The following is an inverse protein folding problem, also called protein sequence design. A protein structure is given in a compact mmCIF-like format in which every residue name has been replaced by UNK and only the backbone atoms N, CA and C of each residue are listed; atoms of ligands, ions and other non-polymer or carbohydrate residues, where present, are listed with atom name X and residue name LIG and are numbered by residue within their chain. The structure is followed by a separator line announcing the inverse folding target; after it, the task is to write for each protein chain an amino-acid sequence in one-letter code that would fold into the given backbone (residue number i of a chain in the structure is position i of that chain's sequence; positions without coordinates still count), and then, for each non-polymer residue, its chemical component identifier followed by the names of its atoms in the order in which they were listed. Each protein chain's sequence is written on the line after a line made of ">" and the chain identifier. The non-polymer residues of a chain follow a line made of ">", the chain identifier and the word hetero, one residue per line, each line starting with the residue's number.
data_IF_019047696733
#
_entry.id   IF_019047696733
#
_cell.length_a   1.000
_cell.length_b   1.000
_cell.length_c   1.000
_cell.angle_alpha   90.00
_cell.angle_beta   90.00
_cell.angle_gamma   90.00
#
_symmetry.space_group_name_H-M   'P 1'
#
loop_
_entity.id
_entity.type
_entity.pdbx_description
1 polymer ?
#
# COMPACT_ATOMS: atom_id res chain seq x y z
N UNK A 1 5.09 -23.36 6.64
CA UNK A 1 4.46 -23.27 5.28
C UNK A 1 4.22 -21.94 4.44
N UNK A 2 4.37 -22.08 3.30
CA UNK A 2 4.50 -21.26 2.09
C UNK A 2 3.37 -20.16 2.15
N UNK A 3 3.91 -18.82 1.61
CA UNK A 3 2.63 -18.30 1.10
C UNK A 3 2.13 -18.11 0.06
N UNK A 4 1.40 -18.15 -0.53
CA UNK A 4 0.39 -18.01 -1.64
C UNK A 4 1.18 -17.21 -2.72
N UNK A 5 2.20 -15.87 -2.12
CA UNK A 5 3.05 -14.95 -3.23
C UNK A 5 4.41 -16.02 -3.45
N UNK A 6 4.90 -16.87 -2.14
CA UNK A 6 6.07 -17.67 -2.31
C UNK A 6 5.93 -18.79 -3.38
N UNK A 7 4.36 -19.63 -3.67
CA UNK A 7 4.05 -20.36 -4.26
C UNK A 7 3.86 -19.91 -5.77
N UNK A 8 3.24 -18.89 -5.46
CA UNK A 8 3.53 -18.17 -7.01
C UNK A 8 4.57 -17.93 -7.93
N UNK A 9 5.52 -17.11 -7.39
CA UNK A 9 7.11 -16.61 -7.81
C UNK A 9 8.10 -18.29 -7.64
N UNK A 10 7.46 -19.35 -6.83
CA UNK A 10 8.80 -20.44 -7.16
C UNK A 10 8.18 -21.11 -8.71
N UNK A 11 6.69 -21.11 -8.87
CA UNK A 11 6.48 -21.70 -10.08
C UNK A 11 6.57 -21.00 -11.47
N UNK A 12 6.57 -19.69 -11.26
CA UNK A 12 6.50 -18.17 -12.66
C UNK A 12 7.65 -18.71 -13.32
N UNK A 13 8.80 -19.15 -13.24
CA UNK A 13 9.75 -20.25 -14.01
C UNK A 13 9.90 -21.44 -14.38
N UNK A 14 9.17 -22.19 -13.61
CA UNK A 14 9.24 -23.69 -14.25
C UNK A 14 8.94 -24.44 -15.20
N UNK A 15 9.53 -24.79 -15.79
CA UNK A 15 8.55 -25.94 -16.79
C UNK A 15 8.34 -27.38 -15.81
N UNK A 16 7.65 -28.30 -16.64
CA UNK A 16 6.95 -29.30 -16.22
C UNK A 16 7.52 -30.55 -16.71
N UNK A 17 7.45 -31.62 -15.90
CA UNK A 17 8.44 -33.17 -16.96
C UNK A 17 6.74 -33.31 -17.30
N UNK A 18 5.74 -33.28 -17.44
CA UNK A 18 4.58 -34.05 -17.76
C UNK A 18 3.47 -32.88 -17.53
N UNK A 19 2.36 -33.47 -18.42
CA UNK A 19 0.87 -32.71 -18.54
C UNK A 19 0.74 -33.45 -16.91
N UNK A 20 0.57 -35.10 -16.80
CA UNK A 20 0.16 -35.29 -15.45
C UNK A 20 0.53 -34.69 -13.77
N UNK A 21 1.66 -34.29 -14.09
CA UNK A 21 2.76 -33.38 -13.30
C UNK A 21 1.98 -32.14 -13.02
N UNK A 22 1.68 -31.50 -14.52
CA UNK A 22 1.48 -29.97 -14.10
C UNK A 22 -0.28 -30.32 -13.95
N UNK A 23 -0.78 -31.40 -13.85
CA UNK A 23 -2.34 -31.29 -13.90
C UNK A 23 -2.40 -30.95 -11.71
N UNK A 24 -1.40 -32.08 -11.43
CA UNK A 24 -1.62 -32.69 -10.71
C UNK A 24 -0.85 -31.16 -8.90
N UNK A 25 -0.17 -30.61 -9.75
CA UNK A 25 0.85 -29.51 -9.15
C UNK A 25 -0.83 -28.18 -9.16
N UNK A 26 -1.32 -28.25 -9.94
CA UNK A 26 -2.33 -26.86 -10.53
C UNK A 26 -3.92 -27.06 -9.87
N UNK A 27 -4.44 -28.45 -9.63
CA UNK A 27 -5.15 -28.89 -9.04
C UNK A 27 -5.18 -28.43 -7.56
N UNK A 28 -3.35 -28.87 -6.91
CA UNK A 28 -3.26 -28.49 -5.43
C UNK A 28 -3.44 -27.30 -5.15
N UNK A 29 -2.55 -26.29 -6.01
CA UNK A 29 -2.63 -24.76 -6.02
C UNK A 29 -3.37 -24.13 -6.08
N UNK A 30 -4.95 -25.10 -6.72
CA UNK A 30 -6.02 -24.18 -6.89
C UNK A 30 -6.90 -24.65 -5.61
N UNK A 31 -6.72 -25.64 -5.25
CA UNK A 31 -7.14 -26.21 -4.05
C UNK A 31 -6.73 -25.59 -2.61
N UNK A 32 -5.54 -25.19 -2.10
CA UNK A 32 -5.00 -24.86 -1.20
C UNK A 32 -5.07 -23.50 -1.06
N UNK A 33 -4.76 -22.59 -2.37
CA UNK A 33 -4.32 -21.15 -2.35
C UNK A 33 -4.99 -20.71 -3.43
N UNK A 34 -5.99 -21.08 -4.33
CA UNK A 34 -6.87 -20.55 -5.22
C UNK A 34 -5.99 -19.62 -6.36
N UNK A 35 -4.47 -20.52 -6.71
CA UNK A 35 -4.12 -20.17 -7.22
C UNK A 35 -4.93 -20.80 -9.25
N UNK A 36 -4.66 -19.89 -10.04
CA UNK A 36 -4.84 -20.63 -11.79
C UNK A 36 -4.01 -20.43 -12.35
N UNK A 37 -2.81 -21.77 -12.64
CA UNK A 37 -1.59 -21.65 -13.56
C UNK A 37 -2.06 -21.98 -14.62
N UNK A 38 -1.31 -21.18 -15.81
CA UNK A 38 -1.86 -21.74 -16.75
C UNK A 38 -1.10 -22.52 -17.96
N UNK A 39 -1.39 -23.38 -18.47
CA UNK A 39 -1.51 -24.22 -18.81
C UNK A 39 0.20 -24.29 -19.85
N UNK A 40 0.96 -24.93 -19.84
CA UNK A 40 2.27 -24.68 -20.14
C UNK A 40 2.14 -24.74 -21.54
N UNK A 41 3.11 -24.80 -23.08
CA UNK A 41 3.00 -24.43 -23.82
C UNK A 41 3.79 -25.62 -24.89
N UNK A 42 4.70 -26.49 -23.48
CA UNK A 42 5.31 -27.68 -23.49
C UNK A 42 6.01 -28.23 -22.80
N UNK A 43 6.00 -29.77 -21.94
CA UNK A 43 6.28 -29.79 -21.54
C UNK A 43 8.15 -30.40 -21.60
N UNK A 44 9.29 -30.81 -20.40
CA UNK A 44 10.22 -30.63 -20.47
C UNK A 44 10.77 -31.64 -19.99
N UNK A 45 12.07 -32.51 -19.76
CA UNK A 45 12.59 -33.47 -19.57
C UNK A 45 13.92 -33.09 -19.20
N UNK A 46 14.04 -31.57 -18.88
CA UNK A 46 15.37 -31.25 -18.07
C UNK A 46 15.03 -31.45 -16.60
N UNK A 47 16.60 -31.60 -16.17
CA UNK A 47 16.37 -32.13 -14.62
C UNK A 47 15.80 -31.18 -13.74
N UNK A 48 15.73 -30.03 -14.07
CA UNK A 48 15.22 -28.74 -13.50
C UNK A 48 13.49 -28.56 -13.72
N UNK A 49 13.12 -29.61 -14.40
CA UNK A 49 11.64 -29.49 -14.69
C UNK A 49 10.74 -30.52 -13.54
N UNK A 50 9.92 -29.60 -13.04
CA UNK A 50 9.02 -29.91 -11.68
C UNK A 50 8.38 -31.09 -12.12
N UNK A 51 8.61 -32.41 -11.80
CA UNK A 51 7.06 -33.29 -10.71
C UNK A 51 6.57 -32.82 -9.94
N UNK A 52 5.40 -33.67 -9.51
CA UNK A 52 4.91 -33.59 -8.18
C UNK A 52 6.06 -34.07 -7.43
N UNK A 53 6.19 -34.96 -6.82
CA UNK A 53 7.47 -35.00 -6.03
C UNK A 53 8.33 -34.04 -5.91
N UNK A 54 8.88 -33.50 -6.64
CA UNK A 54 9.81 -32.57 -6.24
C UNK A 54 9.37 -31.54 -6.01
N UNK A 55 7.50 -31.06 -6.09
CA UNK A 55 6.91 -29.88 -5.91
C UNK A 55 6.63 -29.96 -4.42
N UNK A 56 6.29 -31.07 -4.13
CA UNK A 56 5.93 -31.76 -2.77
C UNK A 56 6.87 -31.42 -1.69
N UNK A 57 7.74 -31.66 -2.40
CA UNK A 57 9.35 -31.75 -1.44
C UNK A 57 9.45 -30.38 -0.85
N UNK A 58 10.02 -29.66 -2.03
CA UNK A 58 10.20 -28.01 -2.07
C UNK A 58 9.66 -27.37 -1.14
N UNK A 59 7.95 -27.60 -1.40
CA UNK A 59 7.09 -27.02 -0.78
C UNK A 59 7.10 -27.33 0.77
N UNK A 60 7.35 -28.43 1.73
CA UNK A 60 7.63 -28.54 2.72
C UNK A 60 8.34 -28.36 3.45
N UNK A 61 9.51 -28.59 2.53
CA UNK A 61 11.05 -28.04 3.21
C UNK A 61 11.98 -27.48 2.75
N UNK A 62 11.93 -27.21 1.21
CA UNK A 62 12.50 -26.13 0.69
C UNK A 62 12.60 -24.77 1.51
N UNK A 63 13.05 -23.47 0.33
CA UNK A 63 13.12 -22.29 1.47
C UNK A 63 12.33 -21.49 -0.02
N UNK A 64 11.28 -20.42 0.63
CA UNK A 64 10.70 -19.87 -0.33
C UNK A 64 11.37 -18.37 -0.41
N UNK A 65 10.88 -17.27 -1.18
CA UNK A 65 12.01 -15.90 -0.89
C UNK A 65 11.32 -15.22 0.24
N UNK A 66 11.69 -14.31 1.03
CA UNK A 66 11.75 -14.06 2.59
C UNK A 66 12.03 -15.23 3.35
N UNK A 67 12.55 -15.90 3.36
CA UNK A 67 12.88 -16.85 4.19
C UNK A 67 14.41 -16.20 4.75
N UNK A 68 14.90 -16.53 6.00
CA UNK A 68 15.87 -16.33 6.68
C UNK A 68 16.90 -17.83 6.86
N UNK A 69 17.29 -17.59 6.17
CA UNK A 69 18.82 -18.96 5.89
C UNK A 69 19.81 -18.63 6.93
N UNK A 70 20.49 -19.60 7.28
CA UNK A 70 21.74 -19.39 7.59
C UNK A 70 22.75 -21.04 7.36
N UNK A 71 23.91 -20.10 7.19
CA UNK A 71 25.32 -21.23 6.91
C UNK A 71 26.49 -20.94 7.41
N UNK A 72 27.20 -21.48 8.11
CA UNK A 72 28.76 -21.26 8.72
C UNK A 72 28.30 -20.37 9.66
N UNK A 73 28.69 -19.30 9.45
CA UNK A 73 28.62 -17.75 10.55
C UNK A 73 27.63 -16.60 9.68
N UNK A 74 27.23 -16.93 8.25
CA UNK A 74 26.47 -16.08 7.68
C UNK A 74 24.84 -15.87 8.17
N UNK A 75 24.18 -14.98 7.96
CA UNK A 75 22.76 -15.02 7.67
C UNK A 75 22.13 -14.51 6.41
N UNK A 76 21.38 -15.11 5.89
CA UNK A 76 20.99 -14.35 4.14
C UNK A 76 19.39 -14.06 4.62
N UNK A 77 19.01 -13.81 3.60
CA UNK A 77 17.44 -13.10 2.35
C UNK A 77 17.61 -13.62 1.44
N UNK A 78 16.55 -14.58 1.57
CA UNK A 78 16.48 -15.57 0.38
C UNK A 78 15.13 -14.98 -0.49
N UNK A 79 16.16 -14.59 -2.31
CA UNK A 79 15.39 -13.98 -2.83
C UNK A 79 14.56 -15.08 -3.72
N UNK A 80 15.13 -15.98 -4.21
CA UNK A 80 14.43 -17.05 -4.76
C UNK A 80 14.81 -18.50 -4.39
N UNK A 81 14.05 -19.15 -3.81
CA UNK A 81 14.03 -20.63 -4.02
C UNK A 81 13.87 -21.60 -4.83
N UNK A 82 14.86 -22.51 -5.30
CA UNK A 82 15.40 -23.42 -6.17
C UNK A 82 14.88 -25.07 -5.60
N UNK A 83 14.88 -25.78 -5.97
CA UNK A 83 14.82 -27.17 -6.00
C UNK A 83 15.98 -27.39 -4.96
N UNK A 84 17.19 -27.15 -5.38
CA UNK A 84 18.80 -28.08 -5.09
C UNK A 84 19.06 -26.65 -4.54
N UNK A 85 19.12 -25.20 -4.70
CA UNK A 85 19.80 -24.19 -4.89
C UNK A 85 18.76 -22.88 -4.14
N UNK A 86 19.20 -21.76 -3.68
CA UNK A 86 18.60 -20.66 -3.22
C UNK A 86 19.36 -19.47 -3.80
N UNK A 87 18.44 -18.41 -4.11
CA UNK A 87 19.62 -17.27 -4.48
C UNK A 87 19.48 -16.47 -3.27
N UNK A 88 20.59 -15.49 -2.58
CA UNK A 88 20.30 -14.84 -1.58
C UNK A 88 21.22 -13.28 -2.07
N UNK A 89 19.59 -12.11 -1.78
CA UNK A 89 20.09 -11.06 -2.10
C UNK A 89 20.64 -10.25 -1.46
N UNK A 90 20.53 -10.20 0.14
CA UNK A 90 21.41 -10.15 1.28
C UNK A 90 21.83 -10.79 1.88
N UNK A 91 22.88 -11.12 2.92
CA UNK A 91 23.89 -11.74 3.59
C UNK A 91 24.39 -10.50 5.01
N UNK A 92 24.45 -11.23 6.00
CA UNK A 92 25.56 -10.65 6.96
C UNK A 92 26.56 -11.61 7.01
N UNK A 93 27.77 -11.27 7.12
CA UNK A 93 28.77 -11.82 7.73
C UNK A 93 28.96 -11.25 8.57
N UNK A 94 29.12 -12.30 9.69
CA UNK A 94 29.62 -11.41 11.04
C UNK A 94 28.44 -10.30 11.32
N UNK A 95 29.20 -9.45 11.61
CA UNK A 95 28.57 -8.08 11.36
C UNK A 95 28.15 -7.08 10.23
N UNK A 96 28.82 -7.49 8.90
CA UNK A 96 28.92 -6.71 8.09
C UNK A 96 27.64 -7.07 6.71
N UNK A 97 26.57 -6.37 6.37
CA UNK A 97 26.28 -6.38 5.29
C UNK A 97 26.29 -6.62 3.74
N UNK A 98 26.47 -7.66 3.01
CA UNK A 98 26.29 -7.63 1.98
C UNK A 98 25.33 -7.70 0.86
N UNK A 99 25.17 -7.23 -0.27
CA UNK A 99 23.95 -7.16 -1.04
C UNK A 99 24.25 -8.05 -2.18
N UNK A 100 25.61 -8.67 -2.59
CA UNK A 100 25.42 -9.34 -3.58
C UNK A 100 24.83 -10.29 -3.74
N UNK A 101 24.26 -10.43 -5.26
CA UNK A 101 23.37 -12.27 -4.86
C UNK A 101 24.43 -13.28 -4.95
N UNK A 102 24.21 -14.11 -4.38
CA UNK A 102 24.62 -15.59 -4.64
C UNK A 102 24.33 -16.89 -4.46
N UNK A 103 24.41 -17.65 -5.29
CA UNK A 103 23.90 -19.12 -5.44
C UNK A 103 24.12 -19.83 -4.50
N UNK A 104 23.41 -20.45 -3.61
CA UNK A 104 24.15 -21.51 -2.28
C UNK A 104 23.28 -22.80 -2.50
N UNK A 105 24.01 -24.19 -2.18
CA UNK A 105 23.39 -25.56 -2.39
C UNK A 105 22.04 -25.35 -1.24
N UNK A 106 20.82 -25.90 -1.54
CA UNK A 106 20.00 -26.13 0.12
C UNK A 106 20.67 -27.00 0.94
N UNK A 107 21.06 -28.31 0.40
CA UNK A 107 22.11 -28.98 1.65
C UNK A 107 22.97 -28.48 2.15
N UNK A 108 23.47 -27.45 2.46
CA UNK A 108 24.44 -26.49 2.87
C UNK A 108 24.07 -25.13 4.12
N UNK A 109 22.50 -25.10 3.62
CA UNK A 109 21.76 -23.95 4.57
C UNK A 109 20.61 -24.65 5.28
N UNK A 110 20.48 -23.77 6.58
CA UNK A 110 19.13 -24.00 7.73
C UNK A 110 18.41 -23.14 7.90
N UNK A 111 17.19 -23.04 8.30
CA UNK A 111 16.84 -21.67 8.69
C UNK A 111 17.17 -21.34 9.88
N UNK A 112 17.31 -20.00 9.74
CA UNK A 112 17.73 -18.89 10.73
C UNK A 112 17.15 -18.41 12.05
N UNK A 113 15.83 -18.43 11.90
CA UNK A 113 14.47 -18.05 13.07
C UNK A 113 14.43 -16.30 12.46
N UNK A 114 13.50 -16.40 13.38
CA UNK A 114 12.80 -14.51 13.64
C UNK A 114 13.30 -13.27 13.88
N UNK A 115 14.59 -13.77 14.57
CA UNK A 115 15.75 -13.00 15.26
C UNK A 115 16.56 -12.59 14.12
N UNK A 116 17.34 -13.67 13.01
CA UNK A 116 17.92 -13.48 11.94
C UNK A 116 17.47 -12.52 11.09
N UNK A 117 15.67 -12.74 10.66
CA UNK A 117 14.84 -12.26 9.83
C UNK A 117 14.93 -10.48 10.43
N UNK A 118 14.53 -10.74 11.53
CA UNK A 118 14.30 -9.10 11.81
C UNK A 118 15.77 -8.31 11.89
N UNK A 119 16.85 -8.99 12.19
CA UNK A 119 17.79 -8.02 11.94
C UNK A 119 18.40 -7.89 10.02
N UNK A 120 18.10 -9.06 9.60
CA UNK A 120 18.00 -8.46 8.02
C UNK A 120 17.00 -7.77 7.60
N UNK A 121 16.37 -7.45 7.98
CA UNK A 121 14.61 -6.23 8.08
C UNK A 121 15.36 -4.81 8.57
N UNK A 122 15.98 -5.45 9.56
CA UNK A 122 16.77 -4.12 10.21
C UNK A 122 17.51 -3.27 9.51
N UNK A 123 18.66 -4.15 9.17
CA UNK A 123 19.41 -3.14 7.56
C UNK A 123 19.08 -2.91 6.51
N UNK A 124 18.21 -3.56 5.49
CA UNK A 124 17.34 -2.90 4.98
C UNK A 124 16.53 -1.64 5.01
N UNK A 125 16.10 -1.57 6.26
CA UNK A 125 15.32 -0.69 6.82
C UNK A 125 16.18 1.25 7.14
N UNK A 126 17.42 0.32 7.76
CA UNK A 126 18.80 1.66 7.96
C UNK A 126 18.94 2.19 6.85
N UNK A 127 19.22 1.37 5.78
CA UNK A 127 19.66 1.56 4.82
C UNK A 127 18.67 2.84 3.65
N UNK A 128 17.27 2.48 4.04
CA UNK A 128 16.49 3.05 2.82
C UNK A 128 16.02 1.78 1.90
N UNK A 129 15.88 0.47 1.86
CA UNK A 129 15.64 -0.46 1.64
C UNK A 129 14.21 -1.05 1.69
N UNK A 130 13.90 -1.52 0.80
CA UNK A 130 12.44 -2.76 1.14
C UNK A 130 12.85 -3.87 0.57
N UNK A 131 12.24 -5.21 0.84
CA UNK A 131 12.16 -6.68 0.21
C UNK A 131 11.04 -6.78 -0.24
N UNK A 132 10.54 -6.74 -1.35
CA UNK A 132 8.72 -6.97 -1.50
C UNK A 132 8.85 -6.80 -3.01
N UNK A 133 7.21 -6.51 -3.33
CA UNK A 133 6.25 -6.72 -4.71
C UNK A 133 7.19 -5.90 -6.00
N UNK A 134 7.06 -6.71 -6.87
CA UNK A 134 6.21 -7.79 -7.24
C UNK A 134 6.74 -9.03 -7.32
N UNK A 135 8.16 -8.96 -7.14
CA UNK A 135 9.30 -9.73 -7.42
C UNK A 135 10.28 -10.49 -6.36
N UNK A 136 9.66 -10.26 -5.04
CA UNK A 136 11.04 -10.64 -3.84
C UNK A 136 12.10 -10.00 -4.13
N UNK A 137 12.24 -8.53 -4.26
CA UNK A 137 13.67 -7.96 -4.99
C UNK A 137 13.90 -6.82 -3.76
N UNK A 138 14.98 -6.22 -3.53
CA UNK A 138 15.09 -5.46 -3.00
C UNK A 138 15.23 -4.37 -3.50
N UNK A 139 14.52 -3.40 -3.30
CA UNK A 139 14.32 -2.04 -3.81
C UNK A 139 14.71 -0.98 -2.93
N UNK A 140 14.62 0.35 -3.44
CA UNK A 140 14.55 1.34 -2.56
C UNK A 140 13.27 1.46 -1.72
N UNK A 141 12.93 1.62 -0.53
CA UNK A 141 11.44 1.70 0.32
C UNK A 141 10.64 3.18 -0.18
N UNK A 142 9.75 2.94 -0.71
CA UNK A 142 8.77 3.34 -1.78
C UNK A 142 8.21 4.72 -0.32
N UNK A 143 8.82 6.19 -0.09
CA UNK A 143 7.72 6.80 0.61
C UNK A 143 7.21 8.19 -0.55
N UNK A 144 5.55 7.56 0.33
CA UNK A 144 4.61 8.01 -0.87
C UNK A 144 4.81 9.52 -0.62
N UNK A 145 4.06 9.96 -1.27
CA UNK A 145 3.78 12.30 -1.34
C UNK A 145 2.52 12.62 -0.86
N UNK A 146 1.90 13.35 -0.91
CA UNK A 146 1.16 13.94 -0.43
C UNK A 146 0.50 13.79 -2.09
N UNK A 147 -0.93 13.22 -2.14
CA UNK A 147 -2.04 13.07 -2.83
C UNK A 147 -1.71 11.71 -3.45
N UNK A 148 -0.69 10.95 -3.39
CA UNK A 148 -0.54 9.37 -3.65
C UNK A 148 -1.60 8.83 -3.53
N UNK A 149 -2.03 7.77 -4.08
CA UNK A 149 -3.15 6.72 -3.99
C UNK A 149 -2.29 5.46 -3.99
N UNK A 150 -2.44 4.88 -2.80
CA UNK A 150 -1.70 4.12 -2.39
C UNK A 150 -2.20 2.59 -1.49
N UNK A 151 -1.80 1.80 -1.65
CA UNK A 151 -2.35 0.33 -1.03
C UNK A 151 -0.95 0.31 0.05
N UNK A 152 -1.14 0.01 1.84
CA UNK A 152 -0.36 -0.40 2.91
C UNK A 152 -0.59 -1.52 3.14
N UNK A 153 0.96 -1.71 3.79
CA UNK A 153 0.90 -3.65 5.10
C UNK A 153 1.46 -2.92 5.79
N UNK A 154 0.64 -3.17 7.08
CA UNK A 154 1.61 -2.51 8.45
C UNK A 154 2.39 -4.19 8.91
N UNK A 155 3.70 -4.02 9.29
CA UNK A 155 4.48 -5.21 9.44
C UNK A 155 4.27 -5.48 10.86
N UNK A 156 3.62 -4.66 11.76
CA UNK A 156 3.67 -5.01 13.44
C UNK A 156 2.28 -6.12 13.60
N UNK A 157 1.08 -5.41 12.52
CA UNK A 157 -0.38 -5.78 13.20
C UNK A 157 -0.62 -6.53 12.13
N UNK A 158 -0.08 -6.74 10.58
CA UNK A 158 -0.74 -7.55 9.64
C UNK A 158 -1.45 -6.91 8.86
N UNK A 159 -2.33 -5.88 9.46
CA UNK A 159 -3.06 -4.95 8.74
C UNK A 159 -3.20 -4.32 7.48
N UNK A 160 -3.72 -4.79 6.58
CA UNK A 160 -3.51 -4.16 4.84
C UNK A 160 -5.03 -3.31 4.61
N UNK A 161 -4.42 -2.15 3.84
CA UNK A 161 -4.99 -1.18 3.35
C UNK A 161 -5.06 -0.33 1.88
N UNK A 162 -6.03 0.49 1.83
CA UNK A 162 -5.72 1.14 0.90
C UNK A 162 -6.25 2.68 1.23
N UNK A 163 -5.68 3.71 0.41
CA UNK A 163 -6.02 5.52 0.63
C UNK A 163 -5.39 6.79 0.46
N UNK A 164 -5.79 7.78 0.50
CA UNK A 164 -4.69 8.51 -0.09
C UNK A 164 -3.90 9.46 0.94
N UNK A 165 -2.59 9.74 1.01
CA UNK A 165 -1.72 10.22 1.37
C UNK A 165 -1.76 11.89 1.64
N UNK A 166 -2.20 12.38 2.59
CA UNK A 166 -1.68 13.99 2.79
C UNK A 166 -0.40 14.59 3.23
N UNK A 167 0.39 13.48 3.77
CA UNK A 167 1.79 14.11 4.66
C UNK A 167 2.39 12.59 5.20
N UNK A 168 3.64 12.36 4.42
CA UNK A 168 4.76 11.66 5.12
C UNK A 168 5.82 12.78 6.00
N UNK A 169 5.37 13.05 7.39
CA UNK A 169 6.16 13.91 7.53
C UNK A 169 7.87 13.56 7.84
N UNK A 170 9.26 13.48 7.48
CA UNK A 170 10.22 13.42 7.72
C UNK A 170 10.64 13.51 9.11
N UNK A 171 10.27 14.40 9.75
CA UNK A 171 10.78 14.74 11.56
C UNK A 171 10.58 13.82 12.05
N UNK A 172 8.99 13.66 12.63
CA UNK A 172 8.39 12.51 13.08
C UNK A 172 8.56 11.34 12.81
N UNK A 173 8.67 10.79 11.63
CA UNK A 173 8.13 9.88 11.07
C UNK A 173 6.70 9.80 10.77
N UNK A 174 5.75 10.66 11.17
CA UNK A 174 4.02 10.07 11.18
C UNK A 174 3.76 10.00 9.85
N UNK A 175 2.78 9.40 9.33
CA UNK A 175 2.13 9.51 8.17
C UNK A 175 0.58 9.45 8.12
N UNK A 176 -0.10 10.98 7.48
CA UNK A 176 -1.27 10.97 8.04
C UNK A 176 -2.18 11.11 6.56
N UNK A 177 -3.29 10.73 6.76
CA UNK A 177 -4.05 10.52 5.21
C UNK A 177 -5.14 11.49 5.23
N UNK A 178 -5.98 11.77 3.93
CA UNK A 178 -7.00 12.51 3.69
C UNK A 178 -8.07 11.05 3.77
N UNK A 179 -8.07 10.13 3.60
CA UNK A 179 -8.96 8.85 3.55
C UNK A 179 -8.19 7.54 3.86
N UNK A 180 -8.35 6.55 4.36
CA UNK A 180 -8.27 5.06 3.67
C UNK A 180 -9.27 4.24 4.41
N UNK A 181 -8.57 3.32 4.25
CA UNK A 181 -9.87 2.01 4.52
C UNK A 181 -8.66 0.80 4.90
N UNK A 182 -9.08 0.11 6.55
CA UNK A 182 -8.46 -1.31 6.56
C UNK A 182 -9.09 -2.70 6.37
N UNK A 183 -8.62 -3.06 5.45
CA UNK A 183 -9.68 -4.51 4.95
C UNK A 183 -10.40 -4.69 6.20
N UNK A 184 -12.00 -5.22 6.26
CA UNK A 184 -12.77 -5.45 6.67
C UNK A 184 -13.31 -4.47 8.10
N UNK A 185 -12.65 -2.80 7.67
CA UNK A 185 -12.93 -1.87 8.73
C UNK A 185 -13.62 -0.87 8.28
N UNK A 186 -14.66 -0.08 8.68
CA UNK A 186 -15.15 0.95 7.88
C UNK A 186 -13.95 2.19 7.27
N UNK A 187 -14.41 3.23 6.37
CA UNK A 187 -13.45 4.47 6.12
C UNK A 187 -13.21 4.91 7.21
N UNK A 188 -12.06 5.29 7.24
CA UNK A 188 -11.59 6.43 7.95
C UNK A 188 -11.36 7.89 7.07
N UNK A 189 -11.62 8.45 7.82
CA UNK A 189 -12.02 10.08 7.00
C UNK A 189 -11.61 10.81 7.91
N UNK A 190 -10.72 11.90 7.49
CA UNK A 190 -10.86 13.33 8.00
C UNK A 190 -9.50 14.16 7.23
N UNK A 191 -9.48 15.41 7.31
CA UNK A 191 -8.60 16.25 6.48
C UNK A 191 -6.99 16.03 7.10
N UNK A 192 -7.05 15.49 8.50
CA UNK A 192 -5.72 14.34 8.90
C UNK A 192 -6.08 13.39 9.57
N UNK A 193 -5.94 12.34 9.07
CA UNK A 193 -6.53 10.96 9.56
C UNK A 193 -4.88 10.38 10.06
N UNK A 194 -4.00 10.21 11.20
CA UNK A 194 -3.01 9.30 11.64
C UNK A 194 -3.30 7.56 11.04
N UNK A 195 -2.55 7.51 10.06
CA UNK A 195 -2.61 6.09 10.25
C UNK A 195 -0.93 5.17 10.73
N UNK A 196 -0.07 5.77 10.85
CA UNK A 196 1.07 5.58 12.04
C UNK A 196 2.40 6.30 11.68
N UNK A 197 3.50 5.16 11.69
CA UNK A 197 4.83 5.73 12.03
C UNK A 197 5.15 5.13 10.22
N UNK A 198 5.70 5.60 9.49
CA UNK A 198 5.99 4.83 8.10
C UNK A 198 7.14 3.88 8.07
N UNK A 199 7.67 3.97 9.37
CA UNK A 199 8.67 2.59 9.30
C UNK A 199 7.90 1.46 9.53
N UNK A 200 6.74 1.50 10.14
CA UNK A 200 5.65 -0.02 10.42
C UNK A 200 4.78 -0.14 9.14
N UNK A 201 5.13 0.38 7.91
CA UNK A 201 4.71 0.16 6.89
C UNK A 201 5.27 0.06 5.81
N UNK A 202 4.69 -0.66 4.47
CA UNK A 202 5.17 -0.82 3.06
C UNK A 202 4.41 -0.31 2.47
N UNK A 203 4.43 0.95 1.51
CA UNK A 203 3.62 1.31 0.67
C UNK A 203 3.90 0.79 -1.04
N UNK A 204 2.26 0.54 -1.80
CA UNK A 204 2.47 0.76 -3.36
C UNK A 204 1.82 1.57 -3.77
N UNK A 205 2.05 2.05 -4.55
CA UNK A 205 1.08 2.90 -5.57
C UNK A 205 0.03 2.20 -6.56
N UNK A 206 -0.93 2.78 -6.71
CA UNK A 206 -2.37 2.55 -7.65
C UNK A 206 -2.82 3.86 -8.31
N UNK A 207 -2.89 3.28 -9.87
CA UNK A 207 -4.13 4.04 -10.64
C UNK A 207 -5.21 4.80 -10.74
N UNK A 208 -5.85 6.01 -11.09
CA UNK A 208 -7.34 5.65 -10.49
C UNK A 208 -8.15 5.02 -10.94
N UNK A 209 -7.64 4.35 -12.59
CA UNK A 209 -8.04 3.10 -12.95
C UNK A 209 -8.53 1.77 -12.55
N UNK A 210 -7.67 1.28 -11.13
CA UNK A 210 -7.20 0.26 -11.01
C UNK A 210 -8.45 0.21 -9.59
N UNK A 211 -8.53 -1.03 -9.45
CA UNK A 211 -9.55 -1.80 -8.31
C UNK A 211 -9.59 -0.73 -6.95
N UNK A 212 -8.72 -0.62 -6.34
CA UNK A 212 -8.57 -0.38 -4.99
C UNK A 212 -9.19 1.53 -5.25
N UNK A 213 -9.06 2.17 -6.29
CA UNK A 213 -9.58 3.33 -6.31
C UNK A 213 -10.90 3.07 -6.55
N UNK A 214 -12.07 2.55 -7.10
CA UNK A 214 -13.17 2.09 -7.00
C UNK A 214 -13.32 1.79 -5.50
N UNK A 215 -12.75 0.70 -5.27
CA UNK A 215 -13.12 0.42 -3.84
C UNK A 215 -13.22 1.31 -2.55
N UNK A 216 -12.19 2.47 -2.56
CA UNK A 216 -12.37 3.58 -1.58
C UNK A 216 -13.11 4.49 -1.97
N UNK A 217 -14.05 4.35 -3.52
CA UNK A 217 -14.77 5.85 -4.01
C UNK A 217 -15.89 4.44 -3.52
N UNK A 218 -16.22 3.45 -3.22
CA UNK A 218 -17.55 2.85 -2.80
C UNK A 218 -17.71 3.00 -1.24
N UNK A 219 -16.57 2.92 -0.29
CA UNK A 219 -16.24 2.99 1.02
C UNK A 219 -16.45 4.17 1.53
N UNK A 220 -15.96 5.72 0.79
CA UNK A 220 -16.39 6.57 1.21
C UNK A 220 -17.76 6.94 0.54
N UNK A 221 -18.67 6.44 -0.31
CA UNK A 221 -20.01 6.78 -0.72
C UNK A 221 -20.87 5.97 0.58
N UNK A 222 -20.57 4.92 0.94
CA UNK A 222 -21.57 4.34 2.39
C UNK A 222 -21.72 5.67 3.73
N UNK A 223 -20.81 6.39 3.55
CA UNK A 223 -20.83 8.13 4.85
C UNK A 223 -21.11 8.68 3.70
N UNK A 224 -21.61 8.72 2.82
CA UNK A 224 -21.92 9.84 2.20
C UNK A 224 -20.89 11.17 1.42
N UNK A 225 -19.71 10.56 1.13
CA UNK A 225 -18.56 11.32 0.91
C UNK A 225 -18.00 10.84 -0.31
N UNK A 226 -17.05 11.89 -0.58
CA UNK A 226 -16.26 11.37 -1.83
C UNK A 226 -14.89 12.01 -1.82
N UNK A 227 -13.91 11.57 -1.89
CA UNK A 227 -12.07 12.00 -2.69
C UNK A 227 -12.56 12.82 -3.98
N UNK A 228 -12.42 14.34 -3.98
CA UNK A 228 -11.36 15.28 -5.01
C UNK A 228 -10.77 15.33 -4.94
N UNK A 229 -9.96 14.53 -5.82
CA UNK A 229 -8.20 14.54 -6.38
C UNK A 229 -8.26 16.35 -6.67
N UNK A 230 -8.92 16.60 -7.38
CA UNK A 230 -8.25 17.92 -8.26
C UNK A 230 -8.36 19.33 -6.95
N UNK A 231 -9.07 19.03 -5.78
CA UNK A 231 -9.52 19.84 -5.30
C UNK A 231 -8.55 19.46 -4.07
N UNK A 232 -7.93 17.92 -3.92
CA UNK A 232 -6.86 17.84 -2.57
C UNK A 232 -8.45 17.59 -1.26
N UNK A 233 -9.44 17.52 -1.43
CA UNK A 233 -10.27 17.04 0.10
C UNK A 233 -11.39 16.35 -0.51
N UNK A 234 -11.86 15.52 0.87
CA UNK A 234 -13.03 15.22 0.97
C UNK A 234 -14.12 16.31 1.24
N UNK A 235 -15.36 15.54 0.12
CA UNK A 235 -16.66 16.05 0.40
C UNK A 235 -17.52 15.67 0.16
N UNK A 236 -18.84 15.92 0.25
CA UNK A 236 -19.81 15.36 0.28
C UNK A 236 -20.31 14.65 -1.34
N UNK A 237 -20.88 13.58 -1.31
CA UNK A 237 -21.58 13.04 -2.85
C UNK A 237 -22.13 13.70 -3.98
N UNK A 238 -22.80 14.51 -3.32
CA UNK A 238 -23.32 15.76 -4.08
C UNK A 238 -22.80 17.18 -3.18
N UNK A 239 -21.85 17.77 -3.54
CA UNK A 239 -21.32 18.92 -2.87
C UNK A 239 -22.04 20.13 -3.76
N UNK A 240 -22.52 20.36 -4.72
CA UNK A 240 -23.27 20.94 -5.38
C UNK A 240 -25.15 20.91 -5.42
N UNK A 241 -25.85 21.73 -4.90
CA UNK A 241 -27.12 21.70 -5.16
C UNK A 241 -27.50 21.50 -6.36
N UNK A 242 -28.97 21.12 -6.96
CA UNK A 242 -29.22 20.85 -8.14
C UNK A 242 -29.83 22.35 -8.49
N UNK A 243 -29.91 22.56 -9.81
CA UNK A 243 -29.75 23.63 -10.99
C UNK A 243 -31.22 23.99 -10.42
N UNK A 244 -31.24 25.60 -9.87
CA UNK A 244 -33.18 26.25 -9.34
C UNK A 244 -32.95 25.98 -8.08
N UNK A 245 -31.97 24.80 -7.34
CA UNK A 245 -31.74 25.05 -5.81
C UNK A 245 -30.90 26.07 -4.96
N UNK A 246 -30.96 26.67 -3.71
CA UNK A 246 -30.74 28.09 -3.16
C UNK A 246 -29.34 27.09 -2.33
N UNK A 247 -28.50 27.88 -2.66
CA UNK A 247 -26.89 27.68 -1.72
C UNK A 247 -26.38 28.69 -1.31
N UNK A 248 -25.50 28.51 -0.11
CA UNK A 248 -25.16 29.68 0.64
C UNK A 248 -23.75 30.05 0.51
N UNK A 249 -22.81 31.51 1.25
CA UNK A 249 -21.41 31.78 0.47
C UNK A 249 -21.43 32.69 1.61
N UNK A 250 -20.17 33.23 1.54
CA UNK A 250 -19.68 34.47 2.23
C UNK A 250 -19.19 34.92 1.29
N UNK A 251 -19.50 36.39 1.71
CA UNK A 251 -18.99 37.55 0.61
C UNK A 251 -17.46 38.02 1.37
N UNK A 252 -17.20 38.94 -0.05
CA UNK A 252 -15.75 39.57 0.73
C UNK A 252 -15.70 40.15 1.77
N UNK A 253 -17.16 41.17 1.92
CA UNK A 253 -17.66 41.46 3.02
C UNK A 253 -17.64 40.75 3.98
N UNK A 254 -17.07 39.36 4.75
CA UNK A 254 -17.19 38.59 5.71
C UNK A 254 -19.17 38.81 6.07
N UNK A 255 -20.08 38.21 5.28
CA UNK A 255 -21.36 38.40 5.08
C UNK A 255 -21.82 36.73 4.60
N UNK A 256 -22.74 36.04 5.37
CA UNK A 256 -23.14 35.17 4.70
C UNK A 256 -24.57 35.85 3.77
N UNK A 257 -24.40 34.97 2.76
CA UNK A 257 -25.83 35.40 1.98
C UNK A 257 -26.18 33.96 0.69
N UNK A 258 -27.19 34.50 -0.12
CA UNK A 258 -27.48 32.84 -1.04
C UNK A 258 -27.47 33.66 -2.27
N UNK A 259 -28.02 32.26 -3.13
CA UNK A 259 -28.13 32.27 -4.65
C UNK A 259 -28.44 31.41 -4.84
N UNK A 260 -29.44 31.40 -6.22
CA UNK A 260 -29.93 30.02 -6.95
C UNK A 260 -28.62 29.57 -7.81
N UNK A 261 -28.44 28.29 -7.70
CA UNK A 261 -28.13 27.29 -8.91
C UNK A 261 -28.02 27.40 -10.10
N UNK A 262 -27.73 27.87 -10.79
CA UNK A 262 -27.90 27.96 -12.64
C UNK A 262 -26.62 27.70 -13.34
N UNK A 263 -25.79 26.85 -12.63
CA UNK A 263 -24.30 26.45 -13.14
C UNK A 263 -23.61 27.65 -14.16
N UNK A 264 -23.54 28.65 -13.36
CA UNK A 264 -22.67 29.61 -13.67
C UNK A 264 -21.21 29.81 -13.23
N UNK A 265 -20.26 30.16 -14.16
CA UNK A 265 -18.54 30.22 -13.27
C UNK A 265 -18.65 30.85 -12.48
N UNK A 266 -19.32 31.71 -11.61
CA UNK A 266 -19.70 32.33 -10.53
C UNK A 266 -19.87 30.99 -9.05
N UNK A 267 -21.13 30.78 -9.37
CA UNK A 267 -21.56 28.81 -8.60
C UNK A 267 -19.89 28.07 -8.91
N UNK A 268 -19.63 28.32 -9.76
CA UNK A 268 -18.47 26.99 -9.95
C UNK A 268 -17.20 27.88 -9.10
N UNK A 269 -16.74 29.02 -8.85
CA UNK A 269 -15.61 29.79 -8.54
C UNK A 269 -15.85 29.49 -7.16
N UNK A 270 -16.85 29.63 -6.57
CA UNK A 270 -17.72 29.40 -5.19
C UNK A 270 -17.16 28.01 -4.72
N UNK A 271 -17.32 26.98 -5.35
CA UNK A 271 -17.55 26.05 -5.16
C UNK A 271 -16.08 25.18 -5.07
N UNK A 272 -15.31 26.27 -6.14
CA UNK A 272 -13.92 25.02 -6.16
C UNK A 272 -13.19 25.68 -4.80
N UNK A 273 -13.33 27.58 -4.71
CA UNK A 273 -13.15 28.05 -3.67
C UNK A 273 -12.92 27.18 -1.89
N UNK A 274 -13.95 26.32 -1.82
CA UNK A 274 -14.99 25.71 -0.67
C UNK A 274 -15.78 26.49 -0.10
N UNK A 275 -15.95 27.86 -0.84
CA UNK A 275 -16.86 28.56 -0.30
C UNK A 275 -19.02 28.30 -1.22
N UNK A 276 -18.90 27.29 -0.76
CA UNK A 276 -20.30 26.86 -1.51
C UNK A 276 -20.76 25.81 -0.65
N UNK A 277 -21.91 26.75 0.33
CA UNK A 277 -22.36 25.57 1.25
C UNK A 277 -24.35 25.12 1.21
N UNK A 278 -24.43 24.09 1.38
CA UNK A 278 -26.08 23.79 0.76
C UNK A 278 -26.66 24.00 1.97
N UNK A 279 -26.58 24.73 3.14
CA UNK A 279 -27.60 25.24 4.31
C UNK A 279 -26.25 26.20 5.27
N UNK A 280 -27.44 27.50 5.00
CA UNK A 280 -27.15 28.60 5.87
C UNK A 280 -26.17 28.77 6.62
N UNK A 281 -26.25 27.72 7.93
CA UNK A 281 -26.13 27.33 9.17
C UNK A 281 -24.74 26.48 9.07
N UNK A 282 -23.75 26.53 7.69
CA UNK A 282 -22.66 25.56 7.53
C UNK A 282 -22.45 26.95 7.21
N UNK A 283 -22.43 27.76 6.70
CA UNK A 283 -21.53 29.32 5.90
C UNK A 283 -21.74 29.87 7.10
N UNK A 284 -22.75 30.23 8.53
CA UNK A 284 -22.49 31.00 9.19
C UNK A 284 -21.34 30.17 10.18
N UNK A 285 -20.85 28.72 10.39
CA UNK A 285 -20.57 28.10 11.27
C UNK A 285 -18.99 28.63 10.94
N UNK A 286 -18.83 27.97 9.86
CA UNK A 286 -16.99 28.62 8.69
C UNK A 286 -16.82 29.68 8.93
N UNK A 287 -17.46 30.68 9.12
CA UNK A 287 -17.80 32.39 8.82
C UNK A 287 -17.13 32.99 10.17
N UNK A 288 -17.73 32.15 11.06
CA UNK A 288 -17.53 32.06 12.37
C UNK A 288 -15.86 31.69 12.93
N UNK A 289 -16.17 30.52 12.62
CA UNK A 289 -14.38 30.11 13.08
C UNK A 289 -13.77 30.87 12.00
N UNK A 290 -13.38 31.09 10.99
CA UNK A 290 -12.70 31.94 10.24
C UNK A 290 -12.39 33.40 11.01
N UNK A 291 -13.45 34.23 11.63
CA UNK A 291 -13.58 35.37 11.96
C UNK A 291 -12.35 35.26 13.42
N UNK A 292 -12.68 34.10 13.93
CA UNK A 292 -11.49 33.90 15.56
C UNK A 292 -10.38 33.35 14.98
N UNK A 293 -9.93 32.63 13.94
CA UNK A 293 -8.26 32.65 13.48
C UNK A 293 -8.27 34.40 12.93
N UNK A 294 -9.26 35.19 12.11
CA UNK A 294 -8.15 36.36 12.26
C UNK A 294 -8.55 37.29 13.45
N UNK A 295 -9.11 37.01 14.49
CA UNK A 295 -8.91 37.58 15.76
C UNK A 295 -7.18 37.56 16.51
N UNK A 296 -7.22 35.91 16.15
CA UNK A 296 -6.09 35.23 16.78
C UNK A 296 -5.08 36.19 16.23
N UNK A 297 -5.04 36.10 14.71
CA UNK A 297 -3.96 36.43 14.02
C UNK A 297 -3.23 37.57 14.60
N UNK A 298 -4.63 38.70 14.49
CA UNK A 298 -4.54 39.81 14.81
C UNK A 298 -3.55 40.79 15.92
N UNK A 299 -4.00 39.34 17.34
CA UNK A 299 -3.43 39.30 18.41
C UNK A 299 -2.11 39.32 19.02
N UNK A 300 -1.20 38.30 18.13
CA UNK A 300 -0.25 37.80 18.08
C UNK A 300 0.91 38.97 18.29
N UNK A 301 2.31 39.05 18.88
CA UNK A 301 2.84 40.45 19.42
C UNK A 301 3.80 40.59 17.64
N UNK A 302 3.94 41.65 17.44
CA UNK A 302 4.91 41.70 16.00
C UNK A 302 6.37 41.17 16.45
N UNK A 303 6.47 40.53 14.89
CA UNK A 303 7.71 40.59 15.34
C UNK A 303 8.98 41.63 15.05
N UNK A 304 9.72 42.07 15.84
CA UNK A 304 10.68 42.82 15.91
C UNK A 304 12.06 42.49 14.98
#
# INVERSE_FOLDING_TARGET
>A
MKTKKQVEHFLRKRKYKSEIDFKGISSYCKTEYNIKLHVPSSYSDDPEALDYATFANWFDKGFGAGDAVKWNDSIGLVQEGNVNTVLICLRIDGNTPNFDKITIPVGIITPAGENALNRLYSILDKQGKEFGNPFFVISDKYIPKSCDLVCFHNHKTGQEGYGVVRLADKSSGDIVMYCYVIKGEPVKYSMNEYLGKIDDFSFTTFKPADYQRKALDVELAKVGKTWNHFLKRIEPLNMKVATGERYWYITDKMQVTSDVEKGTVTSNKRYLAGNYFRREKDAIRILSEEIEIRRNFLAEPEIR
#
